data_IF_693244345587
#
_entry.id   IF_693244345587
#
_cell.length_a   1.000
_cell.length_b   1.000
_cell.length_c   1.000
_cell.angle_alpha   90.00
_cell.angle_beta   90.00
_cell.angle_gamma   90.00
#
_symmetry.space_group_name_H-M   'P 1'
#
loop_
_entity.id
_entity.type
_entity.pdbx_description
1 polymer ?
#
# COMPACT_ATOMS: atom_id res chain seq x y z
N UNK A 1 28.52 11.08 11.82
CA UNK A 1 27.48 10.01 12.11
C UNK A 1 26.11 10.58 12.75
N UNK A 2 26.41 11.58 13.45
CA UNK A 2 25.55 12.11 13.87
C UNK A 2 24.88 13.13 13.00
N UNK A 3 25.53 13.17 11.63
CA UNK A 3 24.75 14.62 10.86
C UNK A 3 23.69 13.72 10.50
N UNK A 4 23.87 12.54 10.21
CA UNK A 4 22.79 12.05 9.65
C UNK A 4 21.30 11.67 10.33
N UNK A 5 21.88 11.41 11.63
CA UNK A 5 20.16 11.28 12.02
C UNK A 5 19.94 12.89 12.13
N UNK A 6 20.35 13.87 12.75
CA UNK A 6 19.75 15.22 12.83
C UNK A 6 18.91 15.39 11.43
N UNK A 7 19.93 15.15 10.38
CA UNK A 7 19.17 15.04 8.97
C UNK A 7 17.83 14.34 8.73
N UNK A 8 17.99 13.31 9.29
CA UNK A 8 16.49 12.70 9.10
C UNK A 8 15.62 13.42 10.27
N UNK A 9 16.02 13.36 11.44
CA UNK A 9 15.08 14.12 11.87
C UNK A 9 14.60 15.72 11.78
N UNK A 10 15.60 16.21 11.13
CA UNK A 10 14.98 17.82 10.59
C UNK A 10 13.50 17.30 9.17
N UNK A 11 14.56 16.13 8.15
CA UNK A 11 13.12 16.13 7.28
C UNK A 11 11.67 15.58 7.97
N UNK A 12 12.15 14.59 8.61
CA UNK A 12 10.31 14.68 9.07
C UNK A 12 9.72 15.29 9.89
N UNK A 13 10.76 16.01 10.99
CA UNK A 13 9.76 17.56 11.39
C UNK A 13 9.21 18.09 10.43
N UNK A 14 10.26 18.57 9.31
CA UNK A 14 9.71 19.35 8.37
C UNK A 14 8.31 18.86 7.60
N UNK A 15 7.97 17.26 7.54
CA UNK A 15 6.89 17.22 6.83
C UNK A 15 5.94 17.07 7.88
N UNK A 16 5.85 17.25 9.08
CA UNK A 16 5.08 17.05 10.36
C UNK A 16 4.53 18.53 9.97
N UNK A 17 5.53 19.52 9.90
CA UNK A 17 4.75 20.77 9.42
C UNK A 17 4.26 21.30 8.39
N UNK A 18 4.17 20.73 7.53
CA UNK A 18 3.63 20.81 6.29
C UNK A 18 2.12 21.10 6.54
N UNK A 19 2.41 19.79 5.99
CA UNK A 19 0.81 19.82 6.28
C UNK A 19 0.05 18.90 6.31
N UNK A 20 -0.11 18.27 6.21
CA UNK A 20 -1.17 17.85 6.60
C UNK A 20 -1.22 16.68 6.09
N UNK A 21 -1.47 15.23 6.38
CA UNK A 21 -1.48 14.51 5.41
C UNK A 21 -1.03 14.16 5.11
N UNK A 22 0.48 13.97 5.03
CA UNK A 22 0.99 13.65 4.03
C UNK A 22 1.44 11.95 4.42
N UNK A 23 1.30 11.04 3.81
CA UNK A 23 1.52 9.85 4.27
C UNK A 23 3.08 9.54 3.76
N UNK A 24 3.87 8.91 4.58
CA UNK A 24 4.92 8.50 4.64
C UNK A 24 5.64 7.30 4.54
N UNK A 25 5.08 6.81 3.47
CA UNK A 25 5.72 5.72 3.55
C UNK A 25 7.30 4.66 3.52
N UNK A 26 7.69 3.68 4.28
CA UNK A 26 8.86 3.23 4.72
C UNK A 26 9.44 3.40 3.04
N UNK A 27 10.91 3.76 3.15
CA UNK A 27 11.70 3.65 2.55
C UNK A 27 12.37 2.82 2.35
N UNK A 28 12.37 1.36 2.00
CA UNK A 28 12.96 0.41 2.30
C UNK A 28 14.61 0.53 1.70
N UNK A 29 15.77 0.09 1.88
CA UNK A 29 17.13 0.26 1.87
C UNK A 29 17.30 -0.26 0.14
N UNK A 30 18.11 -0.92 -0.01
CA UNK A 30 18.34 -1.54 -1.30
C UNK A 30 18.10 -3.18 -0.96
N UNK A 31 18.43 -3.59 0.22
CA UNK A 31 18.42 -4.99 0.23
C UNK A 31 17.39 -5.31 0.58
N UNK A 32 16.99 -6.56 0.61
CA UNK A 32 16.12 -7.17 1.42
C UNK A 32 16.09 -7.12 2.64
N UNK A 33 14.87 -6.14 3.17
CA UNK A 33 14.87 -6.22 4.51
C UNK A 33 13.11 -7.20 4.98
N UNK A 34 13.37 -7.08 6.16
CA UNK A 34 12.80 -7.96 6.75
C UNK A 34 10.93 -8.08 6.34
N UNK A 35 10.77 -6.93 5.86
CA UNK A 35 8.98 -6.84 5.35
C UNK A 35 9.42 -8.40 3.54
N UNK A 36 10.09 -7.80 3.45
CA UNK A 36 10.57 -8.50 2.09
C UNK A 36 10.87 -9.88 2.56
N UNK A 37 11.29 -10.62 3.35
CA UNK A 37 11.35 -11.73 3.71
C UNK A 37 10.18 -12.36 4.33
N UNK A 38 9.11 -11.48 5.16
CA UNK A 38 7.45 -11.91 5.33
C UNK A 38 7.00 -12.45 3.81
N UNK A 39 7.04 -11.15 3.04
CA UNK A 39 6.44 -11.77 1.78
C UNK A 39 6.99 -12.89 1.32
N UNK A 40 8.42 -13.03 1.08
CA UNK A 40 8.90 -14.84 0.46
C UNK A 40 8.26 -16.03 1.67
N UNK A 41 8.12 -15.47 2.52
CA UNK A 41 7.89 -16.65 3.83
C UNK A 41 6.34 -16.83 3.22
N UNK A 42 5.26 -15.72 3.11
CA UNK A 42 3.89 -16.11 2.72
C UNK A 42 3.98 -17.30 1.71
N UNK A 43 4.76 -16.38 0.44
CA UNK A 43 4.47 -16.66 -0.58
C UNK A 43 5.30 -18.33 -0.69
N UNK A 44 6.38 -18.81 0.13
CA UNK A 44 6.35 -19.97 -0.11
C UNK A 44 5.77 -21.12 1.06
N UNK A 45 5.44 -20.62 2.26
CA UNK A 45 5.37 -21.41 3.08
C UNK A 45 2.99 -21.08 3.97
N UNK A 46 3.12 -20.18 3.19
CA UNK A 46 1.52 -19.70 3.91
C UNK A 46 1.95 -19.26 4.75
N UNK A 47 3.23 -18.38 5.35
CA UNK A 47 3.55 -18.40 6.66
C UNK A 47 2.55 -17.24 7.48
N UNK A 48 1.55 -17.56 8.36
CA UNK A 48 0.42 -16.89 8.95
C UNK A 48 0.96 -16.03 9.76
N UNK A 49 2.36 -16.36 10.86
CA UNK A 49 2.89 -15.56 11.41
C UNK A 49 3.40 -14.58 10.75
N UNK A 50 4.11 -14.93 9.71
CA UNK A 50 4.84 -13.76 8.61
C UNK A 50 3.83 -12.91 8.07
N UNK A 51 2.79 -13.20 7.81
CA UNK A 51 1.82 -12.27 7.25
C UNK A 51 1.22 -11.20 8.78
N UNK A 52 0.81 -11.95 9.73
CA UNK A 52 0.89 -11.22 10.94
C UNK A 52 1.47 -9.70 10.83
N UNK A 53 2.60 -10.50 11.27
CA UNK A 53 4.08 -9.18 11.19
C UNK A 53 3.38 -8.17 10.22
N UNK A 54 3.57 -8.45 8.82
CA UNK A 54 3.49 -7.76 7.96
C UNK A 54 1.95 -6.43 8.20
N UNK A 55 0.79 -7.63 8.57
CA UNK A 55 -0.17 -7.03 9.02
C UNK A 55 -0.39 -6.02 9.74
N UNK A 56 0.45 -6.12 10.80
CA UNK A 56 0.68 -5.18 12.01
C UNK A 56 1.27 -4.09 11.25
N UNK A 57 2.31 -3.81 10.66
CA UNK A 57 3.00 -2.65 10.09
C UNK A 57 2.45 -2.24 9.20
N UNK A 58 1.73 -2.60 8.24
CA UNK A 58 1.25 -2.31 7.06
C UNK A 58 0.27 -1.76 7.46
N UNK A 59 -0.79 -2.32 8.09
CA UNK A 59 -2.61 -1.63 8.22
C UNK A 59 -2.57 -0.57 8.52
N UNK A 60 -1.69 0.16 9.73
CA UNK A 60 -2.06 1.65 9.84
C UNK A 60 -1.48 2.44 8.92
N UNK A 61 -0.64 1.89 8.04
CA UNK A 61 -0.11 2.77 7.17
C UNK A 61 -0.78 3.15 5.97
N UNK A 62 -1.54 1.73 5.59
CA UNK A 62 -2.62 1.80 4.36
C UNK A 62 -3.96 2.52 5.05
N UNK A 63 -3.79 2.91 6.40
CA UNK A 63 -5.45 3.41 6.44
C UNK A 63 -5.60 4.96 6.64
N UNK A 64 -3.75 5.35 6.94
CA UNK A 64 -3.37 6.48 7.08
C UNK A 64 -3.41 6.86 5.48
N UNK A 65 -2.80 6.22 4.34
CA UNK A 65 -3.04 6.52 2.85
C UNK A 65 -4.30 6.48 2.68
N UNK A 66 -5.41 5.56 3.20
CA UNK A 66 -6.28 6.27 2.40
C UNK A 66 -7.31 7.28 3.20
N UNK A 67 -7.40 7.70 4.24
CA UNK A 67 -7.41 8.62 4.62
C UNK A 67 -6.87 9.94 4.26
N UNK A 68 -5.53 10.10 3.48
CA UNK A 68 -5.14 11.50 3.24
C UNK A 68 -6.15 11.87 2.31
N UNK A 69 -5.86 13.08 2.23
CA UNK A 69 -6.52 13.85 0.98
C UNK A 69 -7.63 13.87 0.74
N UNK A 70 -8.12 12.80 1.03
CA UNK A 70 -9.87 12.11 0.66
C UNK A 70 -10.77 11.88 1.24
N UNK A 71 -11.91 11.31 0.51
CA UNK A 71 -13.05 11.89 1.42
C UNK A 71 -14.33 10.73 1.95
N UNK A 72 -12.76 9.31 2.01
CA UNK A 72 -13.35 8.10 2.60
C UNK A 72 -13.58 8.24 4.18
N UNK A 73 -14.57 7.70 4.43
CA UNK A 73 -14.92 7.46 6.19
C UNK A 73 -13.87 6.16 6.63
N UNK A 74 -13.80 6.29 7.49
CA UNK A 74 -13.07 5.35 8.41
C UNK A 74 -13.34 4.15 8.53
N UNK A 75 -14.62 4.13 8.04
CA UNK A 75 -15.23 2.33 7.63
C UNK A 75 -14.79 2.28 6.38
N UNK A 76 -14.53 2.86 5.02
CA UNK A 76 -14.10 2.76 3.95
C UNK A 76 -12.20 2.22 4.17
N UNK A 77 -11.48 3.10 5.00
CA UNK A 77 -10.26 3.31 5.16
C UNK A 77 -10.37 1.86 5.33
N UNK A 78 -11.28 1.27 6.73
CA UNK A 78 -11.08 -0.35 7.15
C UNK A 78 -11.10 -1.06 6.16
N UNK A 79 -11.96 -1.16 5.15
CA UNK A 79 -12.53 -1.86 3.80
C UNK A 79 -11.17 -2.20 3.18
N UNK A 80 -10.08 -0.77 2.76
CA UNK A 80 -9.26 -0.78 2.08
C UNK A 80 -8.18 -1.65 2.66
N UNK A 81 -8.13 -1.62 3.81
CA UNK A 81 -6.82 -2.73 4.89
C UNK A 81 -7.37 -3.67 4.53
N UNK A 82 -8.67 -4.64 4.65
CA UNK A 82 -8.61 -5.44 4.30
C UNK A 82 -8.68 -5.84 2.73
N UNK A 83 -9.26 -5.04 2.10
CA UNK A 83 -8.78 -5.92 0.53
C UNK A 83 -7.43 -5.84 0.11
N UNK A 84 -6.64 -4.76 0.81
CA UNK A 84 -5.59 -4.87 0.37
C UNK A 84 -4.52 -6.09 0.86
N UNK A 85 -4.56 -5.93 1.94
CA UNK A 85 -3.94 -7.41 2.63
C UNK A 85 -4.37 -8.88 2.44
N UNK A 86 -5.63 -9.06 1.56
CA UNK A 86 -6.28 -9.74 1.32
C UNK A 86 -5.19 -10.13 -0.01
N UNK A 87 -5.28 -9.05 -0.92
CA UNK A 87 -4.67 -8.95 -2.03
C UNK A 87 -2.55 -9.43 -1.65
N UNK A 88 -2.52 -9.08 -0.85
CA UNK A 88 -0.88 -8.95 -0.32
C UNK A 88 -1.04 -10.97 0.02
N UNK A 89 -1.70 -11.17 0.22
CA UNK A 89 -1.59 -12.64 0.62
C UNK A 89 -2.14 -13.39 -0.56
N UNK A 90 -2.84 -13.09 -1.48
CA UNK A 90 -2.77 -13.83 -2.87
C UNK A 90 -1.70 -13.64 -3.93
N UNK A 91 -1.55 -12.51 -3.42
CA UNK A 91 -0.26 -12.49 -4.40
C UNK A 91 1.53 -12.43 -4.25
N UNK A 92 1.67 -12.63 -2.57
CA UNK A 92 2.83 -13.01 -2.35
C UNK A 92 3.40 -13.15 -3.34
N UNK A 93 3.31 -14.47 -4.10
CA UNK A 93 4.50 -15.23 -4.96
C UNK A 93 4.93 -14.37 -6.34
N UNK A 94 4.30 -13.26 -6.36
CA UNK A 94 4.11 -11.87 -7.31
C UNK A 94 5.41 -11.73 -7.00
N UNK A 95 5.66 -11.19 -5.32
CA UNK A 95 6.47 -10.21 -5.08
C UNK A 95 7.90 -10.45 -5.30
N UNK A 96 8.93 -10.12 -6.21
CA UNK A 96 10.27 -10.08 -6.23
C UNK A 96 10.97 -8.53 -4.91
N UNK A 97 11.65 -9.60 -4.64
CA UNK A 97 12.55 -8.78 -3.92
C UNK A 97 14.15 -7.95 -4.18
N UNK A 98 13.90 -8.63 -5.54
CA UNK A 98 14.70 -7.57 -6.28
C UNK A 98 14.63 -6.69 -7.17
N UNK A 99 13.60 -6.47 -7.30
CA UNK A 99 12.85 -5.92 -8.09
C UNK A 99 12.41 -4.27 -7.77
N UNK A 100 12.02 -4.97 -6.28
CA UNK A 100 11.09 -4.03 -5.58
C UNK A 100 11.10 -4.03 -3.92
N UNK A 101 11.18 -2.95 -3.19
CA UNK A 101 10.88 -2.97 -1.91
C UNK A 101 9.63 -3.94 -1.66
N UNK A 102 9.89 -4.52 -0.33
CA UNK A 102 8.12 -4.63 0.04
C UNK A 102 7.45 -3.64 0.10
N UNK A 103 7.33 -2.12 0.81
CA UNK A 103 7.03 -1.36 0.91
C UNK A 103 5.87 -0.66 -0.14
N UNK A 104 7.25 -0.74 -1.44
CA UNK A 104 7.12 -0.26 -2.76
C UNK A 104 6.06 -0.93 -3.24
N UNK A 105 6.13 -2.46 -3.12
CA UNK A 105 5.12 -3.34 -3.66
C UNK A 105 3.60 -3.59 -3.34
N UNK A 106 3.43 -2.92 -1.78
CA UNK A 106 2.17 -2.87 -1.09
C UNK A 106 1.78 -1.56 -1.29
N UNK A 107 2.58 -0.78 -1.44
CA UNK A 107 2.02 0.64 -1.90
C UNK A 107 1.24 1.00 -3.02
N UNK A 108 2.14 -0.09 -4.35
CA UNK A 108 1.56 -0.06 -5.38
C UNK A 108 -0.27 -0.77 -5.49
N UNK A 109 -0.24 -2.05 -4.43
CA UNK A 109 -1.04 -2.69 -4.35
C UNK A 109 -2.55 -1.62 -3.76
N UNK A 110 -2.18 -0.56 -2.64
CA UNK A 110 -2.89 0.12 -1.75
C UNK A 110 -3.53 0.98 -2.47
N UNK A 111 -2.79 1.56 -3.57
CA UNK A 111 -2.98 2.50 -4.34
C UNK A 111 -3.97 2.32 -5.30
N UNK A 112 -3.78 0.87 -6.35
CA UNK A 112 -4.67 0.54 -6.96
C UNK A 112 -6.22 0.30 -6.19
N UNK A 113 -5.68 -0.44 -4.98
CA UNK A 113 -7.31 -0.85 -4.35
C UNK A 113 -8.32 0.70 -4.19
N UNK A 114 -7.24 1.50 -4.06
CA UNK A 114 -7.99 3.03 -3.79
C UNK A 114 -8.60 3.50 -4.20
N UNK A 115 -8.09 3.28 -5.55
CA UNK A 115 -8.79 3.61 -7.04
C UNK A 115 -10.13 3.17 -7.31
N UNK A 116 -9.61 1.94 -7.26
CA UNK A 116 -11.11 0.95 -7.47
C UNK A 116 -12.02 1.22 -6.73
N UNK A 117 -11.87 1.50 -5.37
CA UNK A 117 -12.65 2.08 -4.46
C UNK A 117 -13.26 3.15 -4.72
N UNK A 118 -12.56 4.12 -5.08
CA UNK A 118 -13.24 5.51 -5.47
C UNK A 118 -13.79 5.54 -6.77
N UNK A 119 -13.78 4.34 -7.86
CA UNK A 119 -14.53 4.17 -8.50
C UNK A 119 -15.81 3.45 -8.23
N UNK A 120 -15.99 2.97 -7.47
CA UNK A 120 -16.69 2.03 -7.09
C UNK A 120 -18.22 3.29 -6.24
N UNK A 121 -17.74 3.92 -5.76
CA UNK A 121 -18.19 4.76 -4.81
C UNK A 121 -18.78 5.75 -5.53
N UNK A 122 -18.18 5.96 -6.70
CA UNK A 122 -18.46 7.16 -7.79
C UNK A 122 -19.81 6.68 -8.70
N UNK A 123 -19.76 5.44 -8.74
CA UNK A 123 -20.78 4.27 -9.66
C UNK A 123 -21.90 4.57 -8.58
N UNK A 124 -22.04 4.62 -7.73
CA UNK A 124 -23.39 4.80 -6.57
C UNK A 124 -23.95 5.77 -6.72
N UNK A 125 -22.58 6.90 -6.89
CA UNK A 125 -23.43 8.56 -6.81
C UNK A 125 -23.92 8.72 -8.29
N UNK A 126 -23.31 8.11 -9.52
CA UNK A 126 -23.10 8.74 -10.62
C UNK A 126 -23.29 7.62 -11.81
N UNK A 127 -24.70 6.97 -12.09
CA UNK A 127 -24.51 5.93 -12.60
C UNK A 127 -23.98 5.56 -13.67
N UNK A 128 -23.95 6.66 -14.68
CA UNK A 128 -23.42 6.81 -15.80
C UNK A 128 -21.89 6.74 -16.19
N UNK A 129 -21.28 6.90 -15.13
CA UNK A 129 -20.12 6.98 -14.95
C UNK A 129 -19.68 5.48 -15.16
N UNK A 130 -20.70 4.37 -14.95
CA UNK A 130 -19.85 3.05 -15.24
C UNK A 130 -19.78 2.81 -16.41
N UNK A 131 -19.41 3.18 -17.38
CA UNK A 131 -18.98 3.06 -18.71
C UNK A 131 -17.94 2.35 -19.06
N UNK A 132 -17.04 3.84 -18.04
CA UNK A 132 -15.75 4.27 -18.15
C UNK A 132 -14.80 3.69 -17.51
N UNK A 133 -15.38 2.73 -16.47
CA UNK A 133 -13.99 2.13 -15.76
C UNK A 133 -13.59 0.88 -16.08
N UNK A 134 -13.93 0.13 -16.56
CA UNK A 134 -14.04 -1.54 -17.01
C UNK A 134 -12.43 -1.74 -17.58
N UNK A 135 -12.47 -0.46 -19.08
CA UNK A 135 -11.21 -1.07 -19.59
C UNK A 135 -9.82 -1.17 -18.58
N UNK A 136 -10.23 0.31 -17.33
CA UNK A 136 -9.07 0.56 -16.76
C UNK A 136 -8.66 -0.14 -15.89
N UNK A 137 -9.67 -0.53 -15.20
CA UNK A 137 -9.57 -1.77 -13.90
C UNK A 137 -8.58 -2.28 -14.18
N UNK A 138 -8.36 -3.08 -15.11
CA UNK A 138 -7.70 -4.03 -15.52
C UNK A 138 -6.17 -3.50 -15.56
N UNK A 139 -5.97 -2.51 -16.54
CA UNK A 139 -4.43 -2.65 -16.83
C UNK A 139 -4.05 -1.98 -15.45
N UNK A 140 -4.76 -1.58 -14.42
CA UNK A 140 -3.33 -1.08 -13.52
C UNK A 140 -3.66 -2.19 -12.53
N UNK A 141 -3.30 -3.76 -12.89
CA UNK A 141 -2.89 -4.89 -12.27
C UNK A 141 -1.74 -5.42 -13.27
N UNK A 142 -2.38 -5.11 -13.95
CA UNK A 142 -0.73 -5.69 -14.78
C UNK A 142 0.39 -5.27 -14.43
N UNK A 143 0.97 -4.05 -13.75
CA UNK A 143 2.43 -4.02 -13.97
C UNK A 143 2.71 -4.95 -12.56
N UNK A 144 1.69 -5.10 -11.86
CA UNK A 144 2.11 -5.88 -10.72
C UNK A 144 2.80 -7.39 -11.48
N UNK A 145 1.85 -7.83 -12.20
CA UNK A 145 2.69 -9.13 -12.87
C UNK A 145 4.06 -8.89 -13.38
N UNK A 146 4.36 -7.77 -13.82
CA UNK A 146 5.62 -7.98 -14.23
C UNK A 146 6.72 -7.79 -13.21
N UNK A 147 6.05 -7.37 -12.34
CA UNK A 147 7.40 -6.91 -11.48
C UNK A 147 7.68 -8.16 -11.05
#
# INVERSE_FOLDING_TARGET
MERSAEQQQAAVQGNEQGHEKVVRWPQAGRRTDEWSECLVKIAKDQDRAAFTRLFRHFAPLIKAFALSGSTLSANHADELVQEVMLKVWQKAGAFNPEKAAASTWVYTIARNCRTDLFRRLQKFDTPLAAEDFAPEHEENQEPFAQL
#
